data_IF_060933623117
#
_entry.id   IF_060933623117
#
_cell.length_a   1.000
_cell.length_b   1.000
_cell.length_c   1.000
_cell.angle_alpha   90.00
_cell.angle_beta   90.00
_cell.angle_gamma   90.00
#
_symmetry.space_group_name_H-M   'P 1'
#
loop_
_entity.id
_entity.type
_entity.pdbx_description
1 polymer ?
#
# COMPACT_ATOMS: atom_id res chain seq x y z
N UNK A 1 17.97 -10.28 2.25
CA UNK A 1 16.60 -9.66 1.96
C UNK A 1 16.86 -9.56 0.00
N UNK A 2 15.25 -9.91 -0.77
CA UNK A 2 15.20 -10.15 -1.71
C UNK A 2 15.10 -8.53 -2.36
N UNK A 3 15.25 -7.94 -3.07
CA UNK A 3 15.29 -6.72 -3.06
C UNK A 3 13.84 -6.56 -4.05
N UNK A 4 13.20 -5.05 -3.26
CA UNK A 4 11.98 -4.78 -3.75
C UNK A 4 11.73 -4.36 -4.80
N UNK A 5 10.89 -5.35 -6.25
CA UNK A 5 11.01 -5.13 -7.40
C UNK A 5 10.10 -3.92 -7.52
N UNK A 6 10.86 -2.86 -8.15
CA UNK A 6 10.36 -1.58 -8.58
C UNK A 6 8.88 -1.72 -9.59
N UNK A 7 8.16 -1.76 -9.63
CA UNK A 7 7.14 -1.69 -11.15
C UNK A 7 6.24 -0.93 -11.26
N UNK A 8 5.60 -0.44 -12.60
CA UNK A 8 5.29 0.65 -13.21
C UNK A 8 3.65 0.22 -13.40
N UNK A 9 3.18 1.53 -13.58
CA UNK A 9 1.28 1.47 -13.83
C UNK A 9 0.95 3.03 -14.28
N UNK A 10 0.48 3.17 -15.44
CA UNK A 10 -0.36 4.62 -15.76
C UNK A 10 -1.65 4.61 -14.88
N UNK A 11 -2.00 5.83 -14.44
CA UNK A 11 -3.09 6.62 -13.89
C UNK A 11 -3.51 7.59 -14.23
N UNK A 12 -4.24 8.12 -15.36
CA UNK A 12 -5.10 9.59 -15.34
C UNK A 12 -4.13 10.22 -16.25
N UNK A 13 -3.21 9.53 -16.67
CA UNK A 13 -2.43 10.37 -17.86
C UNK A 13 -1.15 10.45 -17.07
N UNK A 14 -0.72 9.88 -16.06
CA UNK A 14 0.03 10.15 -15.27
C UNK A 14 1.38 8.50 -14.68
N UNK A 15 2.06 8.29 -15.51
CA UNK A 15 3.18 7.24 -15.26
C UNK A 15 3.89 6.80 -13.52
N UNK A 16 3.51 6.31 -12.52
CA UNK A 16 3.78 5.96 -11.41
C UNK A 16 5.14 4.65 -11.70
N UNK A 17 5.43 4.90 -10.25
CA UNK A 17 6.70 3.44 -9.87
C UNK A 17 5.89 3.15 -8.75
N UNK A 18 6.40 2.07 -8.68
CA UNK A 18 5.97 1.64 -7.05
C UNK A 18 6.10 0.33 -6.42
N UNK A 19 6.38 0.11 -5.16
CA UNK A 19 7.23 -1.03 -4.68
C UNK A 19 6.57 -1.45 -3.78
N UNK A 20 6.02 -2.91 -2.77
CA UNK A 20 5.74 -3.67 -2.36
C UNK A 20 6.97 -3.92 -1.24
N UNK A 21 6.76 -4.03 0.27
CA UNK A 21 8.06 -4.59 1.14
C UNK A 21 7.10 -4.88 2.81
N UNK A 22 7.39 -6.10 2.96
CA UNK A 22 6.86 -6.72 3.87
C UNK A 22 7.34 -5.77 5.17
N UNK A 23 6.38 -5.37 5.97
CA UNK A 23 6.76 -4.49 7.34
C UNK A 23 6.41 -5.58 8.54
N UNK A 24 5.95 -6.59 8.46
CA UNK A 24 5.70 -7.44 9.82
C UNK A 24 5.15 -8.92 9.36
N UNK A 25 4.58 -10.03 10.00
CA UNK A 25 3.72 -11.30 9.55
C UNK A 25 2.21 -10.27 9.44
N UNK A 26 2.03 -9.60 9.24
CA UNK A 26 0.13 -9.38 8.66
C UNK A 26 0.19 -8.27 7.92
N UNK A 27 1.72 -7.25 7.62
CA UNK A 27 1.42 -6.32 7.46
C UNK A 27 2.26 -6.26 5.43
N UNK A 28 2.28 -5.16 4.40
CA UNK A 28 2.97 -4.78 3.78
C UNK A 28 3.18 -3.29 3.23
N UNK A 29 4.22 -2.79 3.19
CA UNK A 29 4.07 -0.90 2.57
C UNK A 29 4.02 -0.98 1.03
N UNK A 30 3.05 -0.65 0.54
CA UNK A 30 3.09 0.07 -0.99
C UNK A 30 3.32 1.49 -0.68
N UNK A 31 4.67 1.39 -1.25
CA UNK A 31 5.30 2.99 -2.22
C UNK A 31 4.72 3.40 -3.53
N UNK A 32 4.37 4.56 -3.72
CA UNK A 32 3.73 5.28 -4.77
C UNK A 32 4.50 6.22 -5.42
N UNK A 33 5.34 6.10 -6.44
CA UNK A 33 5.88 7.94 -6.75
C UNK A 33 5.69 8.71 -8.02
N UNK A 34 5.01 9.41 -8.53
CA UNK A 34 4.79 9.94 -10.08
C UNK A 34 6.39 9.89 -10.45
N UNK A 35 6.29 9.53 -12.39
CA UNK A 35 6.92 10.12 -13.05
C UNK A 35 6.96 10.44 -14.22
N UNK A 36 6.99 11.77 -14.72
CA UNK A 36 7.99 12.54 -13.68
C UNK A 36 7.82 13.48 -12.58
N UNK A 37 8.85 13.43 -11.39
CA UNK A 37 8.20 13.91 -9.94
C UNK A 37 7.76 15.39 -10.34
N UNK A 38 6.24 15.56 -9.63
CA UNK A 38 5.80 16.95 -9.76
C UNK A 38 4.21 16.90 -10.61
N UNK A 39 4.36 15.28 -11.20
CA UNK A 39 3.07 15.11 -11.77
C UNK A 39 1.87 14.48 -11.01
N UNK A 40 2.17 14.46 -10.06
CA UNK A 40 1.18 13.61 -9.08
C UNK A 40 2.05 13.44 -7.57
N UNK A 41 0.68 12.61 -7.02
CA UNK A 41 0.99 12.35 -5.41
C UNK A 41 2.03 11.34 -5.57
N UNK A 42 3.15 11.79 -4.33
CA UNK A 42 4.00 10.69 -3.72
C UNK A 42 3.20 10.04 -2.60
N UNK A 43 3.20 9.44 -2.02
CA UNK A 43 2.84 8.48 -1.17
C UNK A 43 2.98 6.60 -0.56
N UNK A 44 2.99 6.43 0.77
CA UNK A 44 3.23 5.00 0.93
C UNK A 44 1.98 4.80 2.14
N UNK A 45 1.26 3.64 1.97
CA UNK A 45 0.70 2.66 2.08
C UNK A 45 0.71 1.83 2.96
N UNK A 46 0.41 1.42 4.17
CA UNK A 46 0.36 -0.23 5.16
C UNK A 46 -1.38 -0.58 5.00
N UNK A 47 -0.86 -1.75 4.60
CA UNK A 47 -1.81 -2.87 3.69
C UNK A 47 -2.02 -4.10 4.76
N UNK A 48 -2.61 -4.45 5.29
CA UNK A 48 -3.23 -5.92 6.01
C UNK A 48 -2.84 -7.07 4.99
N UNK A 49 -2.12 -7.78 4.82
CA UNK A 49 -1.52 -9.05 4.31
C UNK A 49 -0.53 -10.05 4.83
N UNK A 50 -1.34 -11.19 5.77
CA UNK A 50 -0.57 -12.23 6.72
C UNK A 50 -0.11 -13.08 5.12
N UNK A 51 1.41 -12.89 5.32
CA UNK A 51 2.45 -14.07 5.12
C UNK A 51 1.97 -15.34 5.29
N UNK A 52 1.16 -16.13 3.55
CA UNK A 52 0.94 -17.25 4.01
C UNK A 52 1.94 -18.52 4.31
N UNK A 53 3.30 -17.93 4.04
CA UNK A 53 4.21 -18.87 4.79
C UNK A 53 4.44 -18.77 5.87
N UNK A 54 4.28 -17.69 6.61
CA UNK A 54 4.46 -17.33 8.48
C UNK A 54 2.99 -18.17 9.13
N UNK A 55 1.94 -17.84 8.08
CA UNK A 55 0.65 -18.53 8.85
C UNK A 55 0.24 -19.66 8.25
N UNK A 56 1.24 -20.81 7.65
CA UNK A 56 0.75 -21.66 6.77
C UNK A 56 0.15 -22.92 7.56
N UNK A 57 0.46 -23.04 8.54
CA UNK A 57 0.16 -23.87 9.57
C UNK A 57 -1.39 -23.62 10.31
N UNK A 58 -1.47 -22.32 10.50
CA UNK A 58 -2.66 -21.45 10.58
C UNK A 58 -3.76 -21.70 9.54
N UNK A 59 -3.66 -20.88 8.66
CA UNK A 59 -4.11 -21.59 7.57
C UNK A 59 -4.85 -22.69 6.76
N UNK A 60 -4.39 -24.09 7.05
CA UNK A 60 -4.25 -25.26 6.51
C UNK A 60 -5.10 -25.53 7.58
N UNK A 61 -4.73 -25.43 8.67
CA UNK A 61 -5.90 -25.82 9.81
C UNK A 61 -7.40 -25.05 10.03
N UNK A 62 -7.42 -23.84 9.39
CA UNK A 62 -8.68 -22.88 9.45
C UNK A 62 -9.77 -23.64 8.61
N UNK A 63 -11.09 -24.04 8.56
CA UNK A 63 -12.46 -24.31 7.70
C UNK A 63 -11.99 -23.55 6.41
N UNK A 64 -11.82 -24.07 5.36
CA UNK A 64 -11.48 -23.34 4.13
C UNK A 64 -12.16 -22.52 3.52
N UNK A 65 -13.78 -22.61 4.39
CA UNK A 65 -15.00 -21.23 4.00
C UNK A 65 -15.13 -19.95 5.24
N UNK A 66 -14.05 -20.11 6.20
CA UNK A 66 -13.25 -19.28 7.17
C UNK A 66 -12.28 -18.53 6.93
N UNK A 67 -11.36 -18.77 5.83
CA UNK A 67 -9.67 -18.74 5.92
C UNK A 67 -9.78 -16.99 5.62
N UNK A 68 -10.61 -16.98 4.77
CA UNK A 68 -10.87 -14.93 4.30
C UNK A 68 -11.47 -14.21 5.69
N UNK A 69 -12.03 -14.88 6.32
CA UNK A 69 -12.75 -14.14 7.66
C UNK A 69 -10.96 -13.89 8.84
N UNK A 70 -10.42 -14.68 8.92
CA UNK A 70 -9.19 -14.60 9.72
C UNK A 70 -8.11 -14.55 8.80
N UNK A 71 -8.10 -14.34 7.89
CA UNK A 71 -6.71 -13.76 7.74
C UNK A 71 -6.94 -13.08 5.91
N UNK A 72 -5.81 -11.63 5.98
CA UNK A 72 -6.27 -11.07 5.23
C UNK A 72 -4.93 -11.55 3.93
N UNK A 73 -5.24 -12.46 3.29
CA UNK A 73 -4.50 -13.17 1.83
C UNK A 73 -4.99 -12.57 0.55
N UNK A 74 -5.58 -11.58 0.13
CA UNK A 74 -5.15 -10.74 -0.89
C UNK A 74 -4.10 -9.94 -1.50
N UNK A 75 -3.32 -10.35 -2.31
CA UNK A 75 -2.10 -9.66 -2.40
C UNK A 75 -2.29 -8.38 -2.81
N UNK A 76 -1.36 -7.00 -3.00
CA UNK A 76 -1.18 -6.19 -3.71
C UNK A 76 -1.17 -6.29 -5.32
N UNK A 77 -2.22 -6.28 -6.06
CA UNK A 77 -2.37 -5.81 -6.96
C UNK A 77 -2.15 -4.83 -8.48
N UNK A 78 -1.63 -4.49 -9.44
CA UNK A 78 -2.00 -3.28 -10.47
C UNK A 78 -3.48 -2.56 -9.94
N UNK A 79 -4.47 -3.22 -9.73
CA UNK A 79 -5.66 -2.51 -9.81
C UNK A 79 -5.83 -1.99 -8.55
N UNK A 80 -5.75 -2.40 -7.16
CA UNK A 80 -5.27 -2.24 -5.79
C UNK A 80 -4.54 -0.56 -6.04
N UNK A 81 -3.37 -1.01 -6.51
CA UNK A 81 -2.50 0.56 -7.07
C UNK A 81 -3.31 2.23 -7.42
N UNK A 82 -3.84 1.68 -8.32
CA UNK A 82 -4.72 2.19 -8.99
C UNK A 82 -5.79 3.01 -8.98
N UNK A 83 -6.42 2.06 -7.83
CA UNK A 83 -7.48 2.66 -7.12
C UNK A 83 -7.12 3.44 -5.53
N UNK A 84 -5.96 3.07 -5.09
CA UNK A 84 -4.98 3.53 -3.89
C UNK A 84 -4.60 5.00 -4.45
N UNK A 85 -4.00 4.97 -5.92
CA UNK A 85 -3.74 6.41 -6.49
C UNK A 85 -5.05 7.36 -6.69
N UNK A 86 -6.17 7.17 -7.39
CA UNK A 86 -6.84 7.64 -7.91
C UNK A 86 -7.95 7.83 -6.26
N UNK A 87 -8.07 7.39 -5.36
CA UNK A 87 -8.45 8.15 -3.59
C UNK A 87 -7.67 8.88 -2.95
N UNK A 88 -6.18 8.56 -3.49
CA UNK A 88 -5.07 9.90 -3.01
C UNK A 88 -5.64 10.96 -3.29
N UNK A 89 -5.73 10.67 -4.99
CA UNK A 89 -5.68 12.43 -6.18
C UNK A 89 -7.22 13.22 -5.52
N UNK A 90 -8.08 11.79 -5.43
CA UNK A 90 -9.27 12.17 -4.87
C UNK A 90 -9.84 13.35 -3.60
N UNK A 91 -8.74 12.96 -2.75
CA UNK A 91 -9.28 13.30 -1.21
C UNK A 91 -7.70 14.61 -1.41
N UNK A 92 -7.54 15.39 -2.74
CA UNK A 92 -7.05 16.58 -2.81
C UNK A 92 -5.62 16.83 -2.86
N UNK A 93 -4.61 15.02 -2.36
CA UNK A 93 -3.11 15.55 -2.09
C UNK A 93 -2.78 16.26 -3.36
N UNK A 94 -1.72 17.18 -2.94
CA UNK A 94 -1.13 17.62 -4.34
C UNK A 94 0.51 16.99 -4.07
N UNK A 95 0.72 17.93 -5.01
CA UNK A 95 2.77 17.37 -5.31
C UNK A 95 3.67 18.51 -4.22
N UNK A 96 4.03 16.93 -3.75
CA UNK A 96 5.10 17.33 -2.81
C UNK A 96 5.90 19.28 -2.35
N UNK A 97 5.35 19.14 -1.04
CA UNK A 97 6.19 19.80 0.08
C UNK A 97 6.50 19.14 0.93
N UNK A 98 6.18 18.58 1.29
CA UNK A 98 6.60 17.66 2.75
C UNK A 98 6.78 16.44 3.12
N UNK A 99 6.89 15.50 2.38
CA UNK A 99 7.57 14.28 2.30
C UNK A 99 6.40 13.19 1.94
N UNK A 100 6.51 12.26 1.91
CA UNK A 100 5.27 10.76 1.77
C UNK A 100 4.14 11.33 2.24
N UNK A 101 2.52 11.35 1.78
CA UNK A 101 1.74 10.64 2.62
C UNK A 101 1.80 9.35 2.93
N UNK A 102 1.24 9.04 4.19
CA UNK A 102 1.45 8.03 5.09
C UNK A 102 -0.39 7.99 4.97
N UNK A 103 -0.70 6.57 4.80
CA UNK A 103 -2.01 6.35 4.40
C UNK A 103 -2.58 5.01 5.08
N UNK A 104 -3.56 4.62 5.69
CA UNK A 104 -3.52 3.31 6.12
C UNK A 104 -5.32 3.22 5.75
N UNK A 105 -5.45 1.95 4.70
CA UNK A 105 -6.06 1.30 4.23
C UNK A 105 -7.52 0.43 5.15
N UNK A 106 -8.43 1.41 5.58
CA UNK A 106 -9.37 0.53 6.20
C UNK A 106 -10.47 -0.05 5.35
N UNK A 107 -11.24 -1.00 6.04
CA UNK A 107 -12.12 -1.86 5.43
C UNK A 107 -13.23 -0.80 5.09
N UNK A 108 -13.16 0.78 4.74
CA UNK A 108 -14.25 1.89 4.32
C UNK A 108 -13.36 2.45 3.48
N UNK A 109 -12.10 2.11 2.86
CA UNK A 109 -10.89 2.38 1.60
C UNK A 109 -10.20 3.47 2.18
N UNK A 110 -9.15 3.87 1.66
CA UNK A 110 -7.80 4.51 2.32
C UNK A 110 -8.39 5.63 2.83
N UNK A 111 -8.39 6.00 3.78
CA UNK A 111 -7.82 7.10 5.16
C UNK A 111 -6.34 7.61 5.05
N UNK A 112 -6.96 8.35 4.67
CA UNK A 112 -5.48 9.43 4.40
C UNK A 112 -5.06 10.13 6.16
N UNK A 113 -4.00 9.62 6.60
CA UNK A 113 -3.18 9.98 7.77
C UNK A 113 -2.25 11.40 7.60
N UNK A 114 -2.42 12.47 8.19
CA UNK A 114 -1.37 13.40 8.12
C UNK A 114 -0.19 12.98 8.93
N UNK A 115 1.29 13.11 8.26
CA UNK A 115 2.25 12.01 8.59
C UNK A 115 2.68 12.82 10.05
N UNK A 116 2.40 12.23 10.98
CA UNK A 116 2.38 12.14 12.58
C UNK A 116 3.82 12.76 12.71
N UNK A 117 4.72 13.64 12.79
CA UNK A 117 5.78 13.20 13.90
C UNK A 117 7.44 13.70 12.93
N UNK A 118 8.09 14.14 12.38
CA UNK A 118 9.18 14.77 12.46
C UNK A 118 9.90 13.75 13.70
N UNK A 119 10.39 13.04 13.53
CA UNK A 119 11.35 12.60 14.78
C UNK A 119 12.68 13.90 14.88
N UNK A 120 12.25 14.90 15.64
CA UNK A 120 13.44 15.33 16.35
C UNK A 120 14.36 14.41 16.96
N UNK A 121 15.86 14.64 16.11
CA UNK A 121 16.84 13.69 17.59
C UNK A 121 17.79 13.57 15.97
#
# INVERSE_FOLDING_TARGET
>A
MARARKRSIHVDGVDYRWTVRRIDAGHVSCRVWPVPPGAGCRFEVRLAFDDPWLNFGPIITTPADRVAEAFALTPVTPQLVAELIQAVLAAGAQADEGGPLRCTLTDSGPRLEPASGRPAG
#
